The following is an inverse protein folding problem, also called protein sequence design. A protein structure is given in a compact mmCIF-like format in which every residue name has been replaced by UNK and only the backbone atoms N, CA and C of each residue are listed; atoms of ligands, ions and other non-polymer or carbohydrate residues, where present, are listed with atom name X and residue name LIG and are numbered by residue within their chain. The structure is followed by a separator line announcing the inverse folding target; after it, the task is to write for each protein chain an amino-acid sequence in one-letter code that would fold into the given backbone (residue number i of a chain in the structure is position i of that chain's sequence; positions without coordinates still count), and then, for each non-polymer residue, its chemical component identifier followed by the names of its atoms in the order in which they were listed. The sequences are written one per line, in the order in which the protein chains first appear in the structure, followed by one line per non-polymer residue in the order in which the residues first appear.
data_IF_892482902783
#
_entry.id   IF_892482902783
#
_cell.length_a   1.000
_cell.length_b   1.000
_cell.length_c   1.000
_cell.angle_alpha   90.00
_cell.angle_beta   90.00
_cell.angle_gamma   90.00
#
_symmetry.space_group_name_H-M   'P 1'
#
loop_
_entity.id
_entity.type
_entity.pdbx_description
1 polymer ?
#
# COMPACT_ATOMS: atom_id res chain seq x y z
N UNK A 1 -22.80 -0.75 22.86
CA UNK A 1 -21.55 -0.78 21.66
C UNK A 1 -20.89 -1.88 22.03
N UNK A 2 -20.14 -2.42 21.51
CA UNK A 2 -18.95 -3.64 21.29
C UNK A 2 -17.31 -3.35 20.79
N UNK A 3 -16.67 -4.06 21.04
CA UNK A 3 -15.22 -3.94 20.60
C UNK A 3 -15.51 -5.06 19.68
N UNK A 4 -14.39 -5.08 18.34
CA UNK A 4 -13.71 -6.01 17.56
C UNK A 4 -12.57 -5.69 17.78
N UNK A 5 -12.07 -6.76 18.27
CA UNK A 5 -10.63 -7.24 17.85
C UNK A 5 -10.26 -7.91 16.48
N UNK A 6 -10.07 -7.43 16.02
CA UNK A 6 -9.30 -8.06 14.57
C UNK A 6 -7.85 -8.65 14.71
N UNK A 7 -7.03 -9.76 14.53
CA UNK A 7 -6.05 -10.65 14.82
C UNK A 7 -5.58 -10.57 13.14
N UNK A 8 -4.59 -10.22 12.87
CA UNK A 8 -4.06 -11.10 11.48
C UNK A 8 -2.63 -11.84 12.01
N UNK A 9 -2.06 -12.85 11.80
CA UNK A 9 -1.11 -13.86 12.28
C UNK A 9 -0.39 -14.13 10.89
N UNK A 10 0.64 -13.87 10.94
CA UNK A 10 1.79 -14.13 9.91
C UNK A 10 2.67 -15.19 10.38
N UNK A 11 3.29 -16.06 9.38
CA UNK A 11 4.19 -17.21 9.52
C UNK A 11 5.91 -16.05 10.20
N UNK A 12 6.15 -15.13 9.50
CA UNK A 12 7.07 -14.81 9.79
C UNK A 12 6.69 -13.79 10.74
N UNK A 13 8.44 -12.94 11.31
CA UNK A 13 8.77 -12.24 12.56
C UNK A 13 8.17 -11.08 11.50
N UNK A 14 7.31 -9.91 12.25
CA UNK A 14 6.61 -8.69 11.52
C UNK A 14 7.64 -7.75 12.85
N UNK A 15 8.03 -7.86 13.75
CA UNK A 15 8.22 -6.96 14.79
C UNK A 15 9.27 -7.61 15.96
N UNK A 16 10.77 -7.05 16.06
CA UNK A 16 11.09 -7.60 17.15
C UNK A 16 10.77 -7.20 18.72
N UNK A 17 9.79 -7.61 19.42
CA UNK A 17 8.86 -7.43 20.49
C UNK A 17 7.53 -7.24 20.13
N UNK A 18 6.99 -5.89 21.16
CA UNK A 18 5.66 -5.31 21.02
C UNK A 18 5.61 -4.02 20.88
N UNK A 19 4.72 -3.25 20.10
CA UNK A 19 4.66 -1.75 20.01
C UNK A 19 3.50 -1.92 19.69
N UNK A 20 2.61 -0.48 20.40
CA UNK A 20 1.46 -0.21 20.73
C UNK A 20 0.74 1.40 20.09
N UNK A 21 0.00 0.84 18.95
CA UNK A 21 -0.45 2.51 18.48
C UNK A 21 -1.81 2.65 19.24
N UNK A 22 -1.84 4.10 20.02
CA UNK A 22 -3.19 4.20 20.57
C UNK A 22 -3.41 5.33 19.68
N UNK A 23 -4.65 5.22 19.17
CA UNK A 23 -5.42 6.15 17.66
C UNK A 23 -6.10 6.93 18.68
N UNK A 24 -5.91 8.47 18.33
CA UNK A 24 -7.00 9.31 19.18
C UNK A 24 -8.35 9.64 18.61
N UNK A 25 -8.51 9.70 17.33
CA UNK A 25 -9.48 10.00 16.72
C UNK A 25 -9.35 8.74 15.81
N UNK A 26 -11.12 8.41 15.19
CA UNK A 26 -11.36 7.09 14.13
C UNK A 26 -11.75 6.20 15.11
N UNK A 27 -12.37 4.90 13.89
CA UNK A 27 -13.41 4.00 14.35
C UNK A 27 -11.96 2.78 14.68
N UNK A 28 -11.32 3.08 14.41
CA UNK A 28 -9.38 1.91 15.10
C UNK A 28 -9.12 2.89 16.38
N UNK A 29 -9.76 2.21 17.71
CA UNK A 29 -8.88 2.95 18.77
C UNK A 29 -7.50 2.53 19.17
N UNK A 30 -6.46 1.25 18.62
CA UNK A 30 -5.40 1.20 18.91
C UNK A 30 -5.14 -0.40 17.85
N UNK A 31 -4.06 -0.04 17.68
CA UNK A 31 -3.32 -1.22 16.88
C UNK A 31 -1.79 -1.63 17.39
N UNK A 32 -1.78 -3.16 17.81
CA UNK A 32 -0.38 -3.99 18.85
C UNK A 32 -0.19 -4.49 17.75
N UNK A 33 1.26 -4.11 17.29
CA UNK A 33 1.85 -5.28 16.60
C UNK A 33 3.10 -6.28 17.81
N UNK A 34 2.81 -7.46 17.75
CA UNK A 34 3.94 -8.71 17.73
C UNK A 34 4.42 -8.99 16.98
N UNK A 35 5.38 -9.83 17.72
CA UNK A 35 6.24 -10.51 16.26
C UNK A 35 5.60 -10.83 15.34
N UNK A 36 4.50 -11.90 15.08
CA UNK A 36 3.89 -12.24 13.82
C UNK A 36 2.37 -12.09 13.94
N UNK A 37 2.06 -10.89 15.03
CA UNK A 37 0.53 -10.41 14.82
C UNK A 37 0.97 -8.99 14.80
N UNK A 38 -0.61 -8.51 14.23
CA UNK A 38 -1.01 -7.34 14.28
C UNK A 38 -2.66 -7.53 14.53
N UNK A 39 -2.90 -6.48 16.06
CA UNK A 39 -4.25 -6.92 16.54
C UNK A 39 -4.55 -5.50 16.10
N UNK A 40 -5.87 -4.95 16.18
CA UNK A 40 -6.60 -3.61 15.98
C UNK A 40 -7.96 -4.27 16.68
N UNK A 41 -8.39 -2.72 17.17
CA UNK A 41 -9.23 -2.60 17.91
C UNK A 41 -10.67 -1.68 17.17
N UNK A 42 -11.10 -1.98 17.42
CA UNK A 42 -12.65 -1.50 16.48
C UNK A 42 -13.64 -1.28 17.61
N UNK A 43 -14.09 0.18 17.98
CA UNK A 43 -15.78 0.23 18.24
C UNK A 43 -16.77 0.32 17.25
N UNK A 44 -17.25 -0.53 17.76
CA UNK A 44 -18.45 -1.07 16.58
C UNK A 44 -20.04 -0.88 16.93
N UNK A 45 -21.22 -0.31 16.88
CA UNK A 45 -22.46 -0.06 17.26
C UNK A 45 -23.27 -1.54 17.15
N UNK A 46 -23.30 -2.34 17.83
CA UNK A 46 -24.08 -3.77 17.77
C UNK A 46 -24.57 -4.01 19.13
N UNK A 47 -25.87 -4.62 18.80
CA UNK A 47 -26.53 -4.63 20.27
C UNK A 47 -25.96 -6.36 20.38
N UNK A 48 -25.99 -7.11 21.49
CA UNK A 48 -25.91 -8.08 22.37
C UNK A 48 -26.81 -9.12 22.14
N UNK A 49 -27.98 -8.92 21.82
CA UNK A 49 -29.10 -9.44 21.36
C UNK A 49 -28.83 -10.00 19.79
N UNK A 50 -27.90 -9.60 18.97
CA UNK A 50 -27.87 -9.66 17.89
C UNK A 50 -27.20 -10.58 17.56
N UNK A 51 -26.31 -10.89 18.43
CA UNK A 51 -24.95 -12.10 18.05
C UNK A 51 -25.39 -13.52 18.77
N UNK A 52 -25.16 -14.34 18.18
CA UNK A 52 -24.71 -15.54 18.82
C UNK A 52 -23.57 -16.13 18.88
N UNK A 53 -23.06 -16.91 20.01
CA UNK A 53 -21.79 -17.19 20.39
C UNK A 53 -21.36 -18.61 19.38
N UNK A 54 -22.17 -19.39 18.84
CA UNK A 54 -21.88 -20.47 17.66
C UNK A 54 -22.17 -20.32 16.37
N UNK A 55 -22.64 -18.98 15.69
CA UNK A 55 -23.23 -18.20 14.79
C UNK A 55 -22.66 -17.35 14.26
N UNK A 56 -22.29 -16.27 14.96
CA UNK A 56 -21.70 -14.94 14.64
C UNK A 56 -23.01 -14.18 14.86
N UNK A 57 -23.42 -13.29 13.68
CA UNK A 57 -24.15 -12.35 12.99
C UNK A 57 -24.78 -13.22 11.81
N UNK A 58 -24.21 -14.45 11.82
CA UNK A 58 -25.41 -15.43 10.55
C UNK A 58 -26.85 -14.75 10.25
N UNK A 59 -27.73 -14.81 11.42
CA UNK A 59 -29.02 -14.47 11.22
C UNK A 59 -29.28 -13.28 11.38
N UNK A 60 -28.20 -12.18 10.97
CA UNK A 60 -28.57 -10.65 10.91
C UNK A 60 -28.00 -10.62 9.77
N UNK A 61 -27.64 -10.82 8.39
CA UNK A 61 -27.39 -10.53 7.42
C UNK A 61 -26.58 -9.06 7.28
N UNK A 62 -27.54 -7.95 7.37
CA UNK A 62 -26.94 -6.72 7.25
C UNK A 62 -25.55 -5.94 8.15
N UNK A 63 -25.65 -7.04 9.26
CA UNK A 63 -24.97 -6.75 10.29
C UNK A 63 -23.41 -7.56 10.18
N UNK A 64 -23.36 -8.66 9.67
CA UNK A 64 -22.26 -9.35 8.95
C UNK A 64 -21.60 -8.67 7.71
N UNK A 65 -22.47 -8.52 7.11
CA UNK A 65 -22.31 -7.54 6.07
C UNK A 65 -21.38 -6.13 6.26
N UNK A 66 -22.08 -5.36 6.66
CA UNK A 66 -21.34 -3.93 7.47
C UNK A 66 -20.18 -4.16 8.38
N UNK A 67 -20.14 -5.20 8.50
CA UNK A 67 -18.58 -5.93 9.96
C UNK A 67 -17.59 -6.60 9.19
N UNK A 68 -18.31 -7.43 7.77
CA UNK A 68 -16.79 -7.54 6.90
C UNK A 68 -16.18 -6.54 5.79
N UNK A 69 -17.54 -5.80 5.77
CA UNK A 69 -16.87 -4.28 4.62
C UNK A 69 -16.01 -3.71 5.03
N UNK A 70 -16.60 -3.71 6.56
CA UNK A 70 -15.52 -2.58 7.12
C UNK A 70 -13.88 -3.69 7.91
N UNK A 71 -14.16 -4.58 7.87
CA UNK A 71 -12.79 -5.08 8.24
C UNK A 71 -11.76 -5.34 6.64
N UNK A 72 -12.72 -5.36 5.74
CA UNK A 72 -12.09 -5.30 4.58
C UNK A 72 -11.09 -4.62 4.06
N UNK A 73 -11.78 -3.17 4.88
CA UNK A 73 -11.56 -2.07 4.51
C UNK A 73 -10.09 -1.56 5.07
N UNK A 74 -9.85 -1.98 6.67
CA UNK A 74 -9.16 -1.69 7.27
C UNK A 74 -8.35 -2.72 6.79
N UNK A 75 -8.32 -3.78 6.71
CA UNK A 75 -7.06 -4.98 6.44
C UNK A 75 -6.73 -4.51 5.44
N UNK A 76 -7.28 -4.22 4.36
CA UNK A 76 -6.63 -3.63 2.45
C UNK A 76 -6.09 -2.49 2.98
N UNK A 77 -6.03 -1.43 3.96
CA UNK A 77 -5.39 -0.15 4.09
C UNK A 77 -4.14 -0.58 5.13
N UNK A 78 -4.14 -1.60 6.12
CA UNK A 78 -3.24 -1.93 6.81
C UNK A 78 -1.96 -2.79 6.03
N UNK A 79 -2.50 -3.21 5.41
CA UNK A 79 -1.39 -4.10 4.42
C UNK A 79 -1.07 -3.02 3.73
N UNK A 80 -1.85 -2.46 2.53
CA UNK A 80 -1.47 -1.25 1.74
C UNK A 80 -0.43 -0.70 2.55
N UNK A 81 -0.73 -0.15 3.78
CA UNK A 81 0.68 0.80 4.12
C UNK A 81 2.42 -0.18 4.76
N UNK A 82 1.61 -1.35 4.71
CA UNK A 82 2.77 -2.25 5.08
C UNK A 82 3.79 -2.46 3.81
N UNK A 83 2.83 -2.80 2.57
CA UNK A 83 3.17 -2.95 1.50
C UNK A 83 4.14 -1.70 0.86
N UNK A 84 3.29 -0.70 1.16
CA UNK A 84 3.98 0.80 -0.20
C UNK A 84 5.16 1.65 1.25
N UNK A 85 5.21 1.19 2.31
CA UNK A 85 5.81 2.03 3.28
C UNK A 85 6.56 1.33 4.18
N UNK A 86 6.87 0.03 4.42
CA UNK A 86 7.44 -0.44 4.86
C UNK A 86 8.16 -2.11 4.16
N UNK A 87 8.13 -1.97 2.22
CA UNK A 87 8.72 -2.98 1.47
C UNK A 87 8.28 -3.99 1.72
N UNK A 88 6.86 -4.24 2.54
CA UNK A 88 6.62 -5.31 3.15
C UNK A 88 6.25 -6.32 1.41
N UNK A 89 6.91 -6.72 0.81
CA UNK A 89 6.92 -7.67 -0.38
C UNK A 89 6.97 -8.96 -0.06
N UNK A 90 5.91 -10.25 -0.49
CA UNK A 90 5.73 -11.70 -0.26
C UNK A 90 4.95 -11.80 0.86
N UNK A 91 3.34 -11.22 0.71
CA UNK A 91 2.71 -12.08 1.79
C UNK A 91 1.84 -13.44 1.24
N UNK A 92 2.53 -14.29 1.37
CA UNK A 92 1.45 -15.49 1.09
C UNK A 92 0.11 -15.59 2.35
N UNK A 93 -0.73 -15.41 0.97
CA UNK A 93 -2.03 -15.08 1.57
C UNK A 93 -2.51 -16.50 2.20
N UNK A 94 -2.16 -17.57 1.68
CA UNK A 94 -2.36 -18.95 2.29
C UNK A 94 -1.81 -19.24 3.98
N UNK A 95 -0.47 -18.71 4.28
CA UNK A 95 0.49 -18.09 5.53
C UNK A 95 -0.41 -17.42 6.43
N UNK A 96 -1.28 -16.42 5.92
CA UNK A 96 -2.02 -15.72 6.99
C UNK A 96 -3.52 -15.65 7.67
N UNK A 97 -3.29 -16.41 8.99
CA UNK A 97 -4.34 -16.54 9.50
C UNK A 97 -5.49 -15.10 10.02
N UNK A 98 -6.54 -15.24 10.18
CA UNK A 98 -7.20 -14.10 10.09
C UNK A 98 -8.16 -14.76 11.67
N UNK A 99 -8.51 -13.53 12.57
CA UNK A 99 -9.46 -13.95 13.73
C UNK A 99 -9.94 -12.99 13.75
N UNK A 100 -11.57 -13.07 14.75
CA UNK A 100 -11.76 -11.80 14.91
C UNK A 100 -13.05 -12.54 16.23
N UNK A 101 -12.93 -11.60 17.20
CA UNK A 101 -13.07 -11.72 18.69
C UNK A 101 -14.15 -10.29 18.71
N UNK A 102 -15.22 -10.54 19.92
CA UNK A 102 -15.88 -9.18 20.18
C UNK A 102 -16.11 -9.23 21.45
N UNK A 103 -16.09 -8.16 22.01
CA UNK A 103 -16.39 -8.12 23.99
C UNK A 103 -17.43 -7.16 23.84
N UNK A 104 -18.48 -7.24 24.76
CA UNK A 104 -19.66 -6.32 24.55
C UNK A 104 -19.78 -5.37 25.82
N UNK A 105 -18.63 -4.94 26.28
CA UNK A 105 -18.13 -4.26 27.68
C UNK A 105 -18.40 -5.37 28.79
N UNK A 106 -18.22 -6.56 28.70
CA UNK A 106 -18.33 -7.56 29.78
C UNK A 106 -16.70 -7.76 30.31
N UNK A 107 -16.18 -7.88 29.82
CA UNK A 107 -14.52 -8.18 29.97
C UNK A 107 -14.06 -9.60 29.08
N UNK A 108 -15.48 -10.34 28.37
CA UNK A 108 -15.16 -11.17 28.09
C UNK A 108 -14.84 -11.30 26.50
N UNK A 109 -13.72 -11.85 25.84
CA UNK A 109 -13.59 -11.94 24.10
C UNK A 109 -14.16 -13.30 23.84
N UNK A 110 -15.23 -13.29 23.32
CA UNK A 110 -15.70 -14.63 22.11
C UNK A 110 -15.47 -14.14 20.65
N UNK A 111 -15.20 -15.47 20.24
CA UNK A 111 -14.80 -15.71 18.58
C UNK A 111 -16.43 -15.23 18.07
N UNK A 112 -15.67 -15.03 17.19
CA UNK A 112 -16.89 -14.32 16.14
C UNK A 112 -16.75 -14.93 14.30
N UNK A 113 -17.22 -16.25 14.31
CA UNK A 113 -16.95 -16.75 12.92
C UNK A 113 -17.69 -15.76 11.98
N UNK A 114 -16.54 -15.33 11.62
CA UNK A 114 -16.53 -14.75 10.07
C UNK A 114 -16.11 -15.40 8.95
N UNK A 115 -16.62 -15.84 7.69
CA UNK A 115 -15.90 -15.91 6.70
C UNK A 115 -15.70 -14.91 5.72
N UNK A 116 -14.54 -14.65 5.40
CA UNK A 116 -13.60 -13.58 5.15
C UNK A 116 -12.93 -14.47 4.60
N UNK A 117 -12.85 -14.41 3.07
CA UNK A 117 -12.10 -15.30 2.05
C UNK A 117 -11.22 -13.74 1.66
N UNK A 118 -10.27 -13.04 1.80
CA UNK A 118 -9.49 -12.37 1.63
C UNK A 118 -8.36 -13.06 1.06
N UNK A 119 -7.98 -13.13 -0.56
CA UNK A 119 -6.71 -13.00 -1.11
C UNK A 119 -5.78 -11.97 -1.27
N UNK A 120 -4.54 -12.75 -0.75
CA UNK A 120 -3.61 -11.40 -0.96
C UNK A 120 -2.66 -12.56 -2.03
N UNK A 121 -2.14 -11.41 -3.10
CA UNK A 121 -0.95 -11.89 -3.78
C UNK A 121 -0.08 -12.79 -2.80
N UNK A 122 0.65 -13.87 -3.43
CA UNK A 122 1.63 -14.34 -2.98
C UNK A 122 3.07 -13.44 -2.95
N UNK A 123 3.87 -13.35 -1.68
CA UNK A 123 4.85 -12.18 -1.81
C UNK A 123 5.54 -12.24 -0.27
N UNK A 124 6.88 -12.74 -0.18
CA UNK A 124 7.95 -12.89 0.56
C UNK A 124 7.80 -11.62 1.46
N UNK A 125 8.39 -11.56 3.04
CA UNK A 125 8.73 -9.76 3.28
C UNK A 125 10.26 -10.40 3.79
N UNK A 126 10.71 -9.05 4.06
CA UNK A 126 12.21 -7.96 4.60
C UNK A 126 11.77 -7.20 5.43
N UNK A 127 11.67 -7.07 6.45
CA UNK A 127 11.49 -5.60 7.42
C UNK A 127 11.73 -6.19 8.68
N UNK A 128 12.09 -5.04 9.24
CA UNK A 128 12.35 -4.79 11.15
C UNK A 128 11.21 -3.00 11.26
N UNK A 129 10.01 -3.39 11.53
CA UNK A 129 9.11 -2.46 12.45
C UNK A 129 9.52 -2.65 13.69
N UNK A 130 11.15 -2.63 13.47
CA UNK A 130 11.82 -2.35 15.06
C UNK A 130 12.09 -0.68 15.65
N UNK A 131 11.53 0.16 14.33
CA UNK A 131 11.72 1.67 14.72
C UNK A 131 11.08 2.39 15.46
N UNK A 132 10.85 2.32 16.39
CA UNK A 132 9.65 3.63 17.14
C UNK A 132 9.22 4.74 16.07
N UNK A 133 9.61 5.56 15.38
CA UNK A 133 9.49 6.29 14.67
C UNK A 133 8.23 5.75 13.25
N UNK A 134 9.16 5.02 12.83
CA UNK A 134 8.21 4.10 11.95
C UNK A 134 7.01 3.78 11.94
N UNK A 135 6.68 3.23 13.58
CA UNK A 135 5.37 3.07 14.15
C UNK A 135 4.74 4.03 14.07
N UNK A 136 5.00 5.42 14.91
CA UNK A 136 4.50 6.48 14.71
C UNK A 136 3.91 6.75 13.23
N UNK A 137 4.96 6.99 12.93
CA UNK A 137 3.96 7.41 11.42
C UNK A 137 3.25 5.94 10.34
N UNK A 138 3.26 5.22 10.76
CA UNK A 138 2.44 4.37 10.09
C UNK A 138 1.00 4.72 11.08
N UNK A 139 0.98 5.11 12.09
CA UNK A 139 -0.51 5.30 13.10
C UNK A 139 -0.77 6.59 12.55
N UNK A 140 0.25 7.54 12.79
CA UNK A 140 0.04 9.04 11.70
C UNK A 140 -0.26 8.68 10.17
N UNK A 141 -0.55 7.76 9.14
CA UNK A 141 -0.93 7.91 8.03
C UNK A 141 -2.26 7.03 8.57
N UNK A 142 -2.37 5.74 9.58
CA UNK A 142 -4.18 5.30 9.63
C UNK A 142 -4.74 6.30 10.08
N UNK A 143 -4.19 7.09 11.20
CA UNK A 143 -5.54 8.35 11.77
C UNK A 143 -5.87 9.23 10.64
N UNK A 144 -4.95 9.43 9.41
CA UNK A 144 -5.53 11.10 8.87
C UNK A 144 -5.76 10.50 7.45
N UNK A 145 -5.84 8.86 7.88
CA UNK A 145 -6.96 8.22 6.73
C UNK A 145 -5.92 8.40 5.04
N UNK A 146 -4.64 8.97 5.40
CA UNK A 146 -3.85 9.20 4.07
C UNK A 146 -4.03 8.25 2.80
N UNK A 147 -3.85 8.08 1.58
CA UNK A 147 -4.14 7.28 0.57
C UNK A 147 -2.53 7.04 0.25
N UNK A 148 -2.04 5.75 0.11
CA UNK A 148 -0.68 5.45 -0.59
C UNK A 148 -0.94 5.93 -1.65
N UNK A 149 0.11 6.52 -2.58
CA UNK A 149 0.19 6.34 -4.15
C UNK A 149 0.13 5.12 -4.39
N UNK A 150 -0.76 5.25 -5.45
CA UNK A 150 -0.86 3.58 -6.91
C UNK A 150 0.51 3.73 -7.09
N UNK A 151 1.79 4.37 -7.53
CA UNK A 151 2.76 4.52 -8.11
C UNK A 151 3.61 3.74 -7.21
N UNK A 152 3.52 4.26 -6.03
CA UNK A 152 4.49 3.24 -4.62
C UNK A 152 3.83 1.33 -4.88
N UNK A 153 3.01 1.29 -4.70
CA UNK A 153 2.35 0.03 -4.62
C UNK A 153 2.89 -0.74 -5.99
N UNK A 154 2.11 -0.10 -7.47
CA UNK A 154 2.68 -0.87 -8.47
C UNK A 154 4.33 -1.59 -8.30
N UNK A 155 5.07 -0.08 -7.82
CA UNK A 155 6.56 -0.59 -7.52
C UNK A 155 7.17 -1.27 -6.84
N UNK A 156 6.52 -1.25 -5.58
CA UNK A 156 6.63 -2.39 -4.52
C UNK A 156 6.25 -4.28 -5.10
N UNK A 157 5.20 -4.03 -6.20
CA UNK A 157 4.40 -5.17 -6.45
C UNK A 157 5.22 -5.77 -7.77
N UNK A 158 5.97 -4.63 -8.09
CA UNK A 158 6.90 -5.14 -9.55
C UNK A 158 7.99 -5.57 -9.24
N UNK A 159 8.62 -6.14 -7.82
CA UNK A 159 9.61 -6.58 -7.00
C UNK A 159 9.56 -8.09 -7.42
N UNK A 160 8.17 -8.30 -7.30
CA UNK A 160 8.29 -9.66 -6.48
C UNK A 160 7.67 -10.55 -8.18
N UNK A 161 8.23 -9.81 -9.02
CA UNK A 161 7.11 -10.31 -10.79
C UNK A 161 8.66 -11.00 -10.94
N UNK A 162 8.57 -12.10 -11.41
CA UNK A 162 9.60 -13.33 -11.66
C UNK A 162 9.74 -13.16 -13.31
N UNK A 163 8.85 -12.97 -14.31
CA UNK A 163 9.22 -12.45 -15.56
C UNK A 163 9.19 -11.18 -15.85
N UNK A 164 10.10 -11.02 -16.38
CA UNK A 164 11.26 -9.84 -16.59
C UNK A 164 10.35 -8.89 -17.31
N UNK A 165 9.63 -9.03 -18.24
CA UNK A 165 9.12 -8.05 -19.44
C UNK A 165 7.92 -7.97 -18.11
N UNK A 166 7.17 -8.36 -17.78
CA UNK A 166 5.83 -8.28 -17.12
C UNK A 166 6.65 -7.11 -15.84
N UNK A 167 7.84 -7.59 -15.16
CA UNK A 167 8.43 -6.50 -14.31
C UNK A 167 8.43 -5.64 -14.85
N UNK A 168 9.29 -4.96 -15.43
CA UNK A 168 9.84 -3.80 -16.89
C UNK A 168 8.73 -3.54 -16.93
N UNK A 169 7.30 -3.52 -17.38
CA UNK A 169 6.37 -3.35 -17.63
C UNK A 169 5.50 -2.30 -16.80
N UNK A 170 5.53 -3.25 -15.43
CA UNK A 170 4.99 -2.59 -14.25
C UNK A 170 5.84 -1.44 -13.33
N UNK A 171 7.06 -1.28 -13.92
CA UNK A 171 8.22 -0.16 -13.25
C UNK A 171 7.81 0.43 -14.38
N UNK A 172 7.36 0.82 -15.48
CA UNK A 172 7.56 2.00 -16.52
C UNK A 172 6.44 2.47 -16.19
N UNK A 173 4.96 1.64 -15.88
CA UNK A 173 3.62 2.16 -14.97
C UNK A 173 4.29 2.86 -13.86
N UNK A 174 4.45 2.48 -13.26
CA UNK A 174 4.20 2.98 -11.81
C UNK A 174 5.42 4.61 -11.61
N UNK A 175 6.44 4.42 -12.67
CA UNK A 175 7.09 5.64 -12.95
C UNK A 175 6.31 6.37 -13.43
N UNK A 176 4.85 5.98 -14.62
CA UNK A 176 4.17 6.75 -15.09
C UNK A 176 2.97 7.66 -14.36
N UNK A 177 2.18 6.69 -13.18
CA UNK A 177 1.70 6.77 -12.35
C UNK A 177 2.27 8.02 -11.16
N UNK A 178 3.38 8.02 -11.15
CA UNK A 178 3.97 8.68 -9.86
C UNK A 178 3.91 9.90 -10.50
N UNK A 179 4.51 10.48 -11.43
CA UNK A 179 4.40 11.51 -12.01
C UNK A 179 3.57 12.26 -12.41
N UNK A 180 1.93 11.93 -12.67
CA UNK A 180 0.49 12.24 -13.12
C UNK A 180 0.00 11.98 -11.42
N UNK A 181 0.26 11.22 -10.47
CA UNK A 181 -0.16 11.73 -9.20
C UNK A 181 0.17 12.98 -8.38
N UNK A 182 1.48 13.03 -8.80
CA UNK A 182 2.28 14.63 -8.53
C UNK A 182 1.78 15.50 -8.95
N UNK A 183 1.47 15.46 -10.27
CA UNK A 183 0.71 16.40 -11.08
C UNK A 183 -0.51 16.98 -10.38
N UNK A 184 -1.05 15.85 -10.41
CA UNK A 184 -2.97 15.79 -9.75
C UNK A 184 -2.88 16.28 -8.44
N UNK A 185 -1.82 16.50 -7.02
CA UNK A 185 -1.73 16.82 -6.44
C UNK A 185 -1.90 17.84 -6.08
N UNK A 186 -1.21 18.71 -6.85
CA UNK A 186 -0.71 20.51 -6.96
C UNK A 186 -2.34 21.35 -6.97
N UNK A 187 -3.03 21.02 -8.23
CA UNK A 187 -4.36 21.71 -8.12
C UNK A 187 -5.35 20.48 -8.35
N UNK A 188 -6.30 21.01 -8.20
CA UNK A 188 -7.71 20.34 -9.00
C UNK A 188 -7.86 20.47 -10.76
N UNK A 189 -7.79 21.64 -10.85
CA UNK A 189 -7.12 22.08 -12.45
C UNK A 189 -6.57 20.97 -12.98
N UNK A 190 -5.22 20.73 -12.61
CA UNK A 190 -3.80 19.82 -13.54
C UNK A 190 -4.50 18.55 -12.76
N UNK A 191 -5.40 17.95 -11.96
CA UNK A 191 -6.16 17.02 -12.10
C UNK A 191 -6.66 16.67 -12.88
N UNK A 192 -8.00 17.56 -13.43
CA UNK A 192 -9.12 17.76 -14.23
C UNK A 192 -8.16 17.29 -15.54
N UNK A 193 -7.25 18.43 -16.00
CA UNK A 193 -6.34 18.10 -17.20
C UNK A 193 -5.47 16.57 -17.31
N UNK A 194 -4.85 16.03 -16.14
CA UNK A 194 -4.66 14.82 -16.20
C UNK A 194 -5.87 13.31 -16.67
N UNK A 195 -6.86 13.67 -16.31
CA UNK A 195 -7.73 12.67 -16.31
C UNK A 195 -8.46 12.82 -17.28
N UNK A 196 -8.66 14.00 -18.42
CA UNK A 196 -9.65 14.35 -19.35
C UNK A 196 -8.77 14.69 -20.73
N UNK A 197 -7.30 14.93 -20.42
CA UNK A 197 -6.97 15.06 -21.67
C UNK A 197 -6.11 13.69 -22.15
N UNK A 198 -5.65 14.08 -23.43
CA UNK A 198 -4.96 12.69 -23.88
C UNK A 198 -3.84 12.37 -22.89
N UNK A 199 -2.77 11.69 -22.24
CA UNK A 199 -2.29 11.35 -21.26
C UNK A 199 -0.58 11.98 -21.97
N UNK A 200 -0.18 12.72 -21.83
CA UNK A 200 1.03 13.79 -21.91
C UNK A 200 2.19 12.60 -21.59
N UNK A 201 2.88 12.43 -22.43
CA UNK A 201 4.50 11.51 -22.26
C UNK A 201 5.27 11.89 -20.88
N UNK A 202 5.41 10.64 -20.21
CA UNK A 202 6.63 11.23 -18.81
C UNK A 202 7.81 12.00 -19.37
N UNK A 203 8.25 11.73 -20.51
CA UNK A 203 9.19 12.49 -20.72
C UNK A 203 8.84 14.36 -20.96
N UNK A 204 7.78 14.26 -21.42
CA UNK A 204 6.98 15.87 -21.70
C UNK A 204 6.50 16.11 -19.95
N UNK A 205 6.19 15.67 -19.14
CA UNK A 205 6.02 15.77 -17.98
C UNK A 205 7.07 16.39 -16.68
N UNK A 206 8.35 15.18 -17.26
CA UNK A 206 9.22 15.68 -16.42
C UNK A 206 10.51 16.99 -16.97
N UNK A 207 10.21 17.32 -18.30
CA UNK A 207 10.62 17.95 -18.73
C UNK A 207 11.10 19.71 -17.92
N UNK A 208 11.94 20.28 -17.72
CA UNK A 208 12.42 21.32 -17.20
C UNK A 208 11.36 22.57 -17.65
N UNK A 209 10.42 22.53 -18.68
CA UNK A 209 10.16 23.63 -18.72
C UNK A 209 8.54 23.20 -18.25
N UNK A 210 8.00 21.85 -17.88
CA UNK A 210 6.50 21.96 -17.55
C UNK A 210 6.81 21.51 -16.49
N UNK A 211 7.85 20.60 -15.77
CA UNK A 211 8.42 20.16 -14.04
C UNK A 211 8.61 21.46 -13.30
N UNK A 212 9.65 22.25 -13.34
CA UNK A 212 9.96 23.16 -12.95
C UNK A 212 9.33 24.35 -12.05
N UNK A 213 8.25 24.89 -13.48
CA UNK A 213 7.69 25.94 -12.87
C UNK A 213 6.68 25.39 -11.65
N UNK A 214 6.04 24.32 -12.03
CA UNK A 214 5.16 23.41 -10.80
C UNK A 214 5.69 23.11 -9.91
N UNK A 215 6.45 22.77 -9.66
CA UNK A 215 6.98 22.24 -8.42
C UNK A 215 8.25 22.85 -8.07
N UNK A 216 9.04 24.15 -8.11
CA UNK A 216 10.36 24.72 -7.73
C UNK A 216 11.31 24.16 -8.43
N UNK A 217 11.34 22.88 -8.90
CA UNK A 217 13.21 22.07 -9.13
C UNK A 217 12.94 20.98 -10.04
N UNK A 218 13.96 20.48 -10.75
CA UNK A 218 14.23 19.72 -11.55
C UNK A 218 14.26 18.32 -10.91
N UNK A 219 13.78 17.28 -12.10
CA UNK A 219 14.40 15.97 -12.22
C UNK A 219 15.55 16.05 -12.59
N UNK A 220 16.47 15.47 -11.91
CA UNK A 220 18.01 15.20 -12.62
C UNK A 220 18.06 14.90 -14.26
N UNK A 221 18.91 14.92 -15.19
CA UNK A 221 18.90 14.96 -16.36
C UNK A 221 19.17 13.50 -16.75
N UNK A 222 20.11 12.58 -16.15
CA UNK A 222 20.46 11.59 -15.93
C UNK A 222 18.92 9.99 -15.86
N UNK A 223 18.26 11.02 -14.59
CA UNK A 223 17.24 9.87 -14.31
C UNK A 223 16.13 10.68 -15.41
N UNK A 224 15.74 11.20 -16.26
CA UNK A 224 14.99 11.41 -17.13
C UNK A 224 15.52 11.01 -18.22
N UNK A 225 16.38 11.22 -18.60
CA UNK A 225 17.07 9.88 -20.01
C UNK A 225 16.60 8.42 -20.00
N UNK A 226 17.25 8.35 -18.80
CA UNK A 226 16.80 6.83 -18.16
C UNK A 226 15.32 6.80 -18.18
N UNK A 227 14.61 7.03 -17.81
CA UNK A 227 13.05 7.30 -18.04
C UNK A 227 12.46 7.18 -19.35
N UNK A 228 12.87 8.12 -20.29
CA UNK A 228 12.52 7.96 -21.41
C UNK A 228 13.09 6.70 -22.04
N UNK A 229 14.17 6.29 -22.15
CA UNK A 229 14.44 5.08 -22.57
C UNK A 229 13.45 3.80 -21.88
N UNK A 230 13.56 4.16 -21.15
CA UNK A 230 12.66 3.13 -20.00
C UNK A 230 11.02 3.19 -20.73
N UNK A 231 10.31 4.05 -20.58
CA UNK A 231 9.01 4.11 -21.70
C UNK A 231 9.25 3.81 -23.20
N UNK A 232 10.43 3.98 -24.05
CA UNK A 232 10.60 3.53 -25.27
C UNK A 232 10.67 1.60 -25.32
N UNK A 233 11.16 1.64 -24.46
CA UNK A 233 11.18 0.11 -24.17
C UNK A 233 10.31 -0.81 -23.72
N UNK A 234 9.34 0.17 -22.85
CA UNK A 234 8.25 -0.46 -22.57
C UNK A 234 7.16 -0.65 -23.34
N UNK A 235 6.99 0.54 -24.67
CA UNK A 235 6.24 0.51 -25.96
C UNK A 235 6.92 -0.50 -26.75
N UNK A 236 8.28 -0.67 -26.63
CA UNK A 236 8.28 -2.04 -27.80
C UNK A 236 8.11 -2.82 -27.29
N UNK A 237 8.20 -3.68 -25.68
CA UNK A 237 7.97 -5.15 -25.21
C UNK A 237 6.05 -5.13 -25.47
N UNK A 238 5.48 -3.97 -25.85
CA UNK A 238 3.78 -3.98 -25.27
C UNK A 238 3.44 -4.25 -26.94
N UNK A 239 3.96 -3.54 -28.11
CA UNK A 239 3.57 -3.46 -29.09
C UNK A 239 4.42 -4.39 -30.47
N UNK A 240 5.71 -4.62 -29.91
CA UNK A 240 5.84 -5.89 -30.78
C UNK A 240 5.94 -7.30 -30.14
N UNK A 241 6.09 -8.22 -30.48
CA UNK A 241 6.29 -9.58 -30.30
C UNK A 241 7.23 -9.81 -29.46
N UNK A 242 7.97 -9.00 -28.88
CA UNK A 242 9.16 -8.82 -27.43
C UNK A 242 10.33 -9.74 -28.19
N UNK A 243 9.90 -10.34 -28.83
CA UNK A 243 11.73 -11.24 -29.17
C UNK A 243 13.05 -11.04 -29.82
N UNK A 244 13.00 -9.05 -30.20
CA UNK A 244 13.80 -8.79 -30.37
C UNK A 244 14.06 -7.89 -29.38
N UNK A 245 14.07 -7.80 -28.32
CA UNK A 245 14.37 -7.53 -27.36
C UNK A 245 14.55 -8.05 -26.00
N UNK A 246 16.58 -8.30 -25.97
CA UNK A 246 17.24 -8.90 -24.94
C UNK A 246 17.38 -8.01 -23.92
N UNK A 247 15.92 -8.48 -22.97
CA UNK A 247 16.06 -8.17 -21.11
C UNK A 247 17.08 -8.98 -20.35
N UNK A 248 17.40 -8.49 -20.08
CA UNK A 248 18.01 -9.20 -18.84
C UNK A 248 17.71 -8.76 -17.44
N UNK A 249 18.04 -9.33 -16.16
CA UNK A 249 18.02 -9.21 -14.68
C UNK A 249 18.63 -7.49 -14.69
N UNK A 250 19.71 -7.35 -14.95
CA UNK A 250 21.10 -6.23 -14.63
C UNK A 250 20.24 -5.48 -15.06
N UNK A 251 19.26 -5.27 -16.21
CA UNK A 251 18.78 -3.74 -17.22
C UNK A 251 17.63 -3.60 -15.93
N UNK A 252 17.22 -4.25 -16.02
CA UNK A 252 15.54 -4.91 -14.94
C UNK A 252 16.02 -4.10 -13.90
N UNK A 253 16.89 -4.61 -12.87
CA UNK A 253 17.16 -4.12 -11.65
C UNK A 253 18.09 -2.64 -11.76
N UNK A 254 18.42 -2.36 -12.52
CA UNK A 254 19.55 -0.44 -12.91
C UNK A 254 17.76 0.27 -13.35
N UNK A 255 16.83 0.14 -14.16
CA UNK A 255 15.43 0.78 -14.70
C UNK A 255 14.66 0.34 -12.97
N UNK A 256 14.72 0.00 -12.41
CA UNK A 256 13.94 -0.11 -10.85
C UNK A 256 14.90 0.68 -10.28
N UNK A 257 16.07 0.69 -9.63
CA UNK A 257 16.73 1.85 -9.23
C UNK A 257 16.58 3.11 -9.58
N UNK A 258 15.99 3.56 -10.24
CA UNK A 258 15.94 4.71 -11.41
C UNK A 258 14.47 5.20 -10.90
N UNK A 259 13.55 4.15 -11.40
CA UNK A 259 11.96 4.55 -11.18
C UNK A 259 11.87 4.35 -9.21
N UNK A 260 12.07 3.60 -8.79
CA UNK A 260 12.77 3.97 -7.15
C UNK A 260 13.21 5.46 -6.85
N UNK A 261 14.55 5.74 -6.90
CA UNK A 261 14.55 7.08 -7.34
C UNK A 261 13.60 8.43 -7.68
N UNK A 262 12.67 8.16 -8.60
CA UNK A 262 11.89 9.09 -8.98
C UNK A 262 10.67 9.02 -7.91
N UNK A 263 10.30 8.15 -7.58
CA UNK A 263 9.23 7.77 -6.89
C UNK A 263 9.46 8.34 -5.42
N UNK A 264 10.83 8.13 -4.67
CA UNK A 264 11.15 9.17 -3.64
C UNK A 264 11.60 10.73 -3.84
N UNK A 265 11.65 10.82 -5.07
CA UNK A 265 12.15 12.20 -5.02
C UNK A 265 10.39 13.22 -5.03
N UNK A 266 9.37 12.21 -5.88
CA UNK A 266 7.98 12.53 -5.96
C UNK A 266 7.44 12.70 -4.54
N UNK A 267 7.94 11.58 -3.54
CA UNK A 267 6.95 11.84 -2.22
C UNK A 267 7.68 12.85 -1.41
N UNK A 268 8.25 13.66 -1.81
CA UNK A 268 8.78 14.70 -0.47
C UNK A 268 8.01 16.21 -1.38
N UNK A 269 7.02 16.07 -2.54
CA UNK A 269 5.99 16.20 -2.89
C UNK A 269 4.45 16.41 -2.32
N UNK A 270 4.11 15.51 -1.91
CA UNK A 270 3.21 14.77 -0.62
C UNK A 270 3.04 15.37 0.25
N UNK A 271 4.17 15.87 0.75
CA UNK A 271 4.17 16.83 2.09
C UNK A 271 4.58 16.16 3.30
N UNK A 272 5.80 16.03 4.70
CA UNK A 272 5.90 15.82 5.16
C UNK A 272 5.76 13.84 5.77
N UNK A 273 5.42 13.40 4.76
CA UNK A 273 4.58 11.98 5.04
C UNK A 273 5.97 10.98 4.78
N UNK A 274 7.22 10.73 4.41
CA UNK A 274 8.07 9.65 4.30
C UNK A 274 9.05 9.67 3.90
N UNK A 275 9.98 10.10 4.44
CA UNK A 275 11.70 9.87 4.46
C UNK A 275 11.51 8.50 4.66
N UNK A 276 11.34 7.50 3.04
CA UNK A 276 11.78 6.35 3.19
C UNK A 276 13.18 6.50 2.77
N UNK A 277 13.98 6.07 4.12
CA UNK A 277 15.77 5.74 3.99
C UNK A 277 15.42 4.57 3.01
N UNK A 278 15.57 4.77 1.83
CA UNK A 278 15.99 3.55 0.69
C UNK A 278 17.16 3.48 1.62
N UNK A 279 17.64 1.56 2.40
CA UNK A 279 18.61 1.45 2.44
C UNK A 279 19.13 -0.10 2.18
#
# INVERSE_FOLDING_TARGET
MAILKRTIIFEDDLVNGTATLNLSSGEVKSIIFKNKTIEFFLNFNVDKAAFDEKKGFKDNPEISKKISDKLLQIDTKIINYLVGFFNLVNLDSNKITKKLQINFNDGTWTDCPLNLKIIFPDRTMSMSLSDEDNLKRLGSCIIHNQNIPLSLLILQHSKSIIDLRIRYVSLAMAAEIGVKEAFSSQSTELRLLIENLPSPSIVKLTSDKVFNPIFGWKIPKELRAALGKGMECRNKLIHTNGDSINLDLEKVIDYQEKVQLLIALLLQIFGEIIFLRFS
#
